data_IF_645568712587
#
_entry.id   IF_645568712587
#
_cell.length_a   1.000
_cell.length_b   1.000
_cell.length_c   1.000
_cell.angle_alpha   90.00
_cell.angle_beta   90.00
_cell.angle_gamma   90.00
#
_symmetry.space_group_name_H-M   'P 1'
#
loop_
_entity.id
_entity.type
_entity.pdbx_description
1 polymer ?
#
# COMPACT_ATOMS: atom_id res chain seq x y z
N UNK A 1 6.09 -5.43 -16.28
CA UNK A 1 7.00 -4.62 -17.55
C UNK A 1 8.43 -5.84 -17.34
N UNK A 2 8.32 -6.03 -18.52
CA UNK A 2 9.39 -7.23 -18.89
C UNK A 2 10.72 -6.98 -18.19
N UNK A 3 10.85 -5.34 -18.71
CA UNK A 3 12.32 -4.71 -18.02
C UNK A 3 12.34 -3.76 -16.95
N UNK A 4 11.42 -4.40 -15.81
CA UNK A 4 11.37 -4.15 -14.81
C UNK A 4 12.04 -5.02 -13.83
N UNK A 5 13.14 -4.80 -13.30
CA UNK A 5 13.67 -5.91 -12.10
C UNK A 5 12.94 -6.24 -10.91
N UNK A 6 12.07 -5.64 -10.95
CA UNK A 6 11.10 -5.54 -9.47
C UNK A 6 9.52 -5.45 -9.80
N UNK A 7 9.68 -6.52 -11.29
CA UNK A 7 7.94 -6.58 -11.34
C UNK A 7 7.45 -8.20 -10.73
N UNK A 8 6.53 -7.72 -10.21
CA UNK A 8 5.45 -8.72 -9.48
C UNK A 8 5.87 -10.22 -10.35
N UNK A 9 5.86 -10.48 -11.20
CA UNK A 9 5.85 -11.16 -12.00
C UNK A 9 7.22 -12.03 -11.58
N UNK A 10 8.44 -11.87 -11.54
CA UNK A 10 9.70 -11.79 -10.93
C UNK A 10 9.86 -12.47 -9.39
N UNK A 11 8.34 -11.70 -8.84
CA UNK A 11 8.77 -12.16 -7.22
C UNK A 11 7.62 -13.27 -6.64
N UNK A 12 8.04 -13.68 -5.82
CA UNK A 12 6.79 -14.82 -4.99
C UNK A 12 6.65 -14.38 -4.44
N UNK A 13 5.24 -14.29 -4.15
CA UNK A 13 4.10 -13.63 -3.76
C UNK A 13 3.54 -14.58 -2.37
N UNK A 14 3.75 -14.44 -1.11
CA UNK A 14 3.32 -15.83 0.18
C UNK A 14 1.36 -15.78 -0.27
N UNK A 15 1.25 -16.69 -0.11
CA UNK A 15 -0.37 -17.32 -0.53
C UNK A 15 -0.99 -16.55 -0.24
N UNK A 16 -0.96 -15.95 1.34
CA UNK A 16 -1.66 -15.43 1.93
C UNK A 16 -2.19 -13.98 1.90
N UNK A 17 -0.77 -13.09 0.70
CA UNK A 17 -0.81 -11.47 0.43
C UNK A 17 -1.62 -11.51 -0.93
N UNK A 18 -1.94 -10.18 -1.27
CA UNK A 18 -2.10 -9.80 -2.45
C UNK A 18 -1.29 -8.12 -2.67
N UNK A 19 -1.12 -8.27 -4.44
CA UNK A 19 -0.25 -6.82 -4.29
C UNK A 19 -1.07 -5.93 -5.63
N UNK A 20 -1.14 -4.73 -4.74
CA UNK A 20 -1.77 -3.78 -5.70
C UNK A 20 -0.66 -2.45 -6.10
N UNK A 21 -0.56 -2.12 -7.59
CA UNK A 21 0.40 -0.96 -7.38
C UNK A 21 -0.54 0.34 -8.19
N UNK A 22 -0.30 0.86 -7.22
CA UNK A 22 -1.31 2.97 -7.77
C UNK A 22 -0.08 3.37 -8.91
N UNK A 23 -0.77 3.48 -9.91
CA UNK A 23 -0.19 4.90 -10.60
C UNK A 23 -0.19 6.17 -10.84
N UNK A 24 1.27 6.39 -10.58
CA UNK A 24 0.96 8.04 -11.07
C UNK A 24 0.30 9.09 -9.59
N UNK A 25 0.35 10.09 -10.11
CA UNK A 25 -0.33 10.94 -8.87
C UNK A 25 -1.49 10.46 -7.89
N UNK A 26 -1.11 10.66 -6.49
CA UNK A 26 -2.77 10.63 -6.26
C UNK A 26 -3.24 12.62 -5.84
N UNK A 27 -4.44 12.85 -6.95
CA UNK A 27 -4.43 13.85 -6.23
C UNK A 27 -6.47 13.75 -6.11
N UNK A 28 -7.20 15.28 -6.08
CA UNK A 28 -8.40 14.62 -5.95
C UNK A 28 -8.73 14.42 -7.60
N UNK A 29 -9.75 13.74 -7.63
CA UNK A 29 -10.43 13.39 -8.84
C UNK A 29 -10.22 11.57 -9.17
N UNK A 30 -9.14 11.27 -8.67
CA UNK A 30 -8.13 9.96 -9.25
C UNK A 30 -8.10 9.53 -8.45
N UNK A 31 -7.82 9.93 -6.71
CA UNK A 31 -7.20 8.99 -5.52
C UNK A 31 -8.90 8.26 -4.61
N UNK A 32 -9.97 8.33 -5.70
CA UNK A 32 -11.20 7.53 -5.18
C UNK A 32 -10.78 6.53 -5.25
N UNK A 33 -10.24 6.19 -6.57
CA UNK A 33 -10.03 4.76 -7.29
C UNK A 33 -9.39 3.88 -5.92
N UNK A 34 -8.55 4.21 -4.85
CA UNK A 34 -8.40 3.25 -3.95
C UNK A 34 -9.25 2.66 -3.02
N UNK A 35 -10.50 3.39 -3.44
CA UNK A 35 -12.00 2.77 -2.55
C UNK A 35 -12.30 1.62 -3.57
N UNK A 36 -12.31 1.75 -4.94
CA UNK A 36 -12.38 0.46 -5.71
C UNK A 36 -11.95 -0.62 -6.00
N UNK A 37 -10.77 -0.91 -4.84
CA UNK A 37 -9.56 -2.08 -4.56
C UNK A 37 -10.83 -2.82 -3.59
N UNK A 38 -10.65 -4.35 -4.53
CA UNK A 38 -11.46 -5.56 -4.15
C UNK A 38 -10.76 -6.18 -2.92
N UNK A 39 -11.08 -6.01 -1.33
CA UNK A 39 -10.82 -6.62 -0.54
C UNK A 39 -10.93 -8.33 -0.31
N UNK A 40 -10.49 -8.97 -0.70
CA UNK A 40 -10.64 -10.69 -0.73
C UNK A 40 -10.14 -11.34 0.36
N UNK A 41 -11.61 -11.82 1.18
CA UNK A 41 -11.04 -12.60 2.15
C UNK A 41 -10.46 -13.59 2.53
N UNK A 42 -9.57 -14.28 1.50
CA UNK A 42 -8.81 -15.47 1.31
C UNK A 42 -7.60 -14.83 1.70
N UNK A 43 -7.24 -13.23 1.97
CA UNK A 43 -6.00 -12.82 1.89
C UNK A 43 -5.82 -11.86 3.18
N UNK A 44 -5.28 -11.92 3.86
CA UNK A 44 -4.69 -11.57 5.19
C UNK A 44 -3.94 -10.35 5.21
N UNK A 45 -3.15 -10.01 4.09
CA UNK A 45 -2.66 -9.24 3.63
C UNK A 45 -2.49 -8.37 2.82
N UNK A 46 -2.40 -6.70 2.32
CA UNK A 46 -2.97 -6.74 1.24
C UNK A 46 -1.34 -5.79 1.04
N UNK A 47 -0.70 -5.90 0.16
CA UNK A 47 0.26 -4.42 -0.21
C UNK A 47 -0.14 -4.05 -1.37
N UNK A 48 0.20 -2.58 -0.82
CA UNK A 48 -0.09 -1.38 -1.90
C UNK A 48 1.08 -1.02 -2.33
N UNK A 49 1.39 -1.45 -3.25
CA UNK A 49 2.78 -0.95 -4.02
C UNK A 49 2.52 0.74 -4.62
N UNK A 50 3.35 1.66 -3.70
CA UNK A 50 3.00 3.34 -3.96
C UNK A 50 4.58 3.93 -4.69
N UNK A 51 5.12 2.88 -5.66
CA UNK A 51 6.76 3.78 -6.01
C UNK A 51 6.27 4.62 -7.39
N UNK A 52 5.16 4.55 -8.09
CA UNK A 52 5.06 5.15 -9.10
C UNK A 52 4.18 6.72 -8.49
N UNK A 53 3.94 6.82 -7.06
CA UNK A 53 2.68 7.94 -6.42
C UNK A 53 4.53 8.65 -6.19
N UNK A 54 4.20 9.82 -6.70
CA UNK A 54 5.08 10.81 -6.43
C UNK A 54 4.61 12.28 -5.69
N UNK A 55 3.75 12.14 -5.62
CA UNK A 55 2.46 12.89 -4.77
C UNK A 55 1.09 12.79 -4.49
N UNK A 56 0.50 13.15 -3.27
CA UNK A 56 -0.72 13.04 -2.31
C UNK A 56 -1.18 13.86 -1.97
N UNK A 57 -2.37 14.37 -2.31
CA UNK A 57 -2.74 15.50 -1.35
C UNK A 57 -4.00 15.01 0.05
N UNK A 58 -4.31 16.18 0.65
CA UNK A 58 -5.40 15.43 1.67
C UNK A 58 -5.95 15.01 1.78
N UNK A 59 -6.62 15.29 0.16
CA UNK A 59 -8.04 14.76 -0.16
C UNK A 59 -7.57 12.95 -0.55
N UNK A 60 -6.50 13.13 -1.12
CA UNK A 60 -5.60 11.37 -1.38
C UNK A 60 -5.50 10.86 0.04
N UNK A 61 -4.79 11.09 0.78
CA UNK A 61 -4.86 11.06 2.21
C UNK A 61 -6.06 10.44 2.98
N UNK A 62 -7.19 11.06 2.75
CA UNK A 62 -7.84 10.57 3.78
C UNK A 62 -8.72 9.60 2.84
N UNK A 63 -8.75 9.49 1.64
CA UNK A 63 -9.50 8.09 0.95
C UNK A 63 -8.30 6.64 1.11
N UNK A 64 -6.98 7.35 1.23
CA UNK A 64 -5.85 6.24 2.05
C UNK A 64 -6.48 5.53 3.68
N UNK A 65 -6.94 6.45 4.23
CA UNK A 65 -7.07 6.23 5.49
C UNK A 65 -8.17 5.46 5.62
N UNK A 66 -9.73 5.83 4.77
CA UNK A 66 -10.73 5.06 4.31
C UNK A 66 -10.71 3.65 4.30
N UNK A 67 -9.17 3.52 3.47
CA UNK A 67 -9.11 1.81 2.79
C UNK A 67 -8.88 1.58 3.59
N UNK A 68 -7.76 1.77 4.57
CA UNK A 68 -6.83 1.36 5.71
C UNK A 68 -8.45 0.82 7.00
N UNK A 69 -9.13 1.48 7.11
CA UNK A 69 -10.31 1.22 8.08
C UNK A 69 -10.90 0.07 7.32
N UNK A 70 -11.52 0.30 6.18
CA UNK A 70 -12.32 -1.02 5.56
C UNK A 70 -10.88 -2.63 5.84
N UNK A 71 -10.06 -2.52 5.17
CA UNK A 71 -8.82 -3.44 5.58
C UNK A 71 -8.94 -3.78 6.60
N UNK A 72 -9.07 -2.85 8.15
CA UNK A 72 -9.00 -3.53 9.71
C UNK A 72 -10.15 -4.06 9.79
N UNK A 73 -11.27 -4.08 9.16
CA UNK A 73 -12.59 -4.45 9.42
C UNK A 73 -12.67 -5.67 8.85
N UNK A 74 -11.98 -6.22 7.59
CA UNK A 74 -11.76 -7.85 7.00
C UNK A 74 -10.81 -7.93 7.57
N UNK A 75 -9.91 -7.97 8.79
CA UNK A 75 -8.72 -8.47 9.01
C UNK A 75 -7.73 -8.67 8.21
N UNK A 76 -7.69 -7.40 7.27
CA UNK A 76 -6.68 -7.41 6.28
C UNK A 76 -5.43 -6.52 6.80
N UNK A 77 -4.04 -6.60 6.77
CA UNK A 77 -3.21 -5.80 7.55
C UNK A 77 -2.62 -5.26 5.97
N UNK A 78 -2.64 -4.04 6.00
CA UNK A 78 -2.50 -3.22 4.73
C UNK A 78 -0.92 -3.05 4.99
N UNK A 79 -0.02 -3.05 4.40
CA UNK A 79 1.16 -2.64 4.14
C UNK A 79 1.46 -2.03 2.61
N UNK A 80 2.15 -0.59 3.14
CA UNK A 80 2.84 -0.36 2.04
C UNK A 80 3.99 -0.48 1.71
N UNK A 81 4.80 -0.64 0.53
CA UNK A 81 6.06 -0.71 -0.25
C UNK A 81 6.56 0.84 -1.09
N UNK A 82 7.70 1.35 -0.93
CA UNK A 82 8.47 2.22 -1.42
C UNK A 82 7.57 3.63 -1.77
N UNK A 83 7.09 3.83 -0.04
CA UNK A 83 6.62 5.27 0.00
C UNK A 83 7.45 6.75 -0.63
N UNK A 84 7.21 7.18 -1.51
CA UNK A 84 8.31 8.30 -1.70
C UNK A 84 8.27 9.52 -0.94
N UNK A 85 9.19 10.36 -0.74
CA UNK A 85 9.20 11.74 -0.31
C UNK A 85 7.83 12.59 0.57
N UNK A 86 7.01 12.92 -0.55
CA UNK A 86 6.15 14.05 -0.33
C UNK A 86 5.46 13.24 0.42
N UNK A 87 4.70 11.67 -0.05
CA UNK A 87 3.77 11.00 0.33
C UNK A 87 4.24 11.03 2.05
N UNK A 88 5.29 10.21 1.96
CA UNK A 88 5.90 9.81 3.35
C UNK A 88 5.58 11.08 4.38
N UNK A 89 5.90 12.31 3.94
CA UNK A 89 5.89 13.25 4.39
C UNK A 89 4.61 14.25 4.55
N UNK A 90 3.63 13.75 4.02
CA UNK A 90 2.09 13.74 4.22
C UNK A 90 1.57 13.04 5.03
N UNK A 91 1.45 11.63 5.03
CA UNK A 91 1.82 10.48 6.20
C UNK A 91 2.31 11.44 7.21
N UNK A 92 3.19 11.27 7.93
CA UNK A 92 3.76 11.67 9.15
C UNK A 92 2.67 13.08 9.38
N UNK A 93 2.78 13.78 8.26
CA UNK A 93 2.21 15.05 9.52
C UNK A 93 0.70 14.75 9.78
N UNK A 94 -0.12 13.93 9.40
CA UNK A 94 -1.31 13.39 9.71
C UNK A 94 -1.63 12.51 10.48
N UNK A 95 0.08 11.73 11.28
CA UNK A 95 -0.02 10.65 11.77
C UNK A 95 -0.41 9.43 10.96
N UNK A 96 -0.78 8.91 9.80
CA UNK A 96 -1.11 7.92 9.48
C UNK A 96 -0.22 6.71 9.69
N UNK A 97 1.29 7.29 9.75
CA UNK A 97 2.49 6.54 9.65
C UNK A 97 2.44 5.40 10.90
N UNK A 98 1.87 6.43 11.58
CA UNK A 98 2.06 5.42 13.13
C UNK A 98 0.53 5.22 13.32
N UNK A 99 -0.40 5.47 12.67
CA UNK A 99 -2.33 4.55 12.27
C UNK A 99 -1.62 3.26 12.31
N UNK A 100 -1.25 3.11 10.65
CA UNK A 100 -0.67 1.95 10.12
C UNK A 100 0.36 0.71 10.90
N UNK A 101 1.23 1.98 11.19
CA UNK A 101 2.51 0.61 11.84
C UNK A 101 4.13 0.75 11.13
N UNK A 102 5.13 1.38 11.81
CA UNK A 102 6.50 1.73 10.91
C UNK A 102 6.52 0.35 10.25
N UNK A 103 6.40 -0.69 10.47
CA UNK A 103 6.53 -2.02 10.39
C UNK A 103 6.06 -2.38 9.19
N UNK A 104 5.22 -1.86 8.82
CA UNK A 104 3.74 -1.98 7.52
C UNK A 104 4.29 -0.93 6.31
N UNK A 105 5.15 -0.02 6.36
CA UNK A 105 5.78 0.87 5.64
C UNK A 105 6.85 0.00 5.73
N UNK A 106 7.28 -0.22 4.27
CA UNK A 106 8.41 -1.04 3.76
C UNK A 106 9.24 -0.06 2.49
N UNK A 107 10.49 0.07 2.43
CA UNK A 107 10.93 0.46 1.34
C UNK A 107 11.61 -0.24 0.14
N UNK A 108 11.30 -1.21 -0.04
CA UNK A 108 11.05 -1.74 -1.50
C UNK A 108 10.27 -3.36 -1.57
N UNK A 109 10.03 -3.91 -2.39
CA UNK A 109 8.81 -4.71 -2.51
C UNK A 109 8.99 -5.62 -1.77
N UNK A 110 10.52 -5.79 -2.09
CA UNK A 110 11.35 -7.37 -1.29
C UNK A 110 10.94 -7.33 0.19
N UNK A 111 10.78 -6.18 0.94
CA UNK A 111 10.94 -6.12 2.33
C UNK A 111 9.26 -5.83 2.62
N UNK A 112 8.60 -5.64 1.83
CA UNK A 112 7.12 -5.70 1.84
C UNK A 112 6.55 -7.35 1.90
N UNK A 113 7.01 -7.95 1.31
CA UNK A 113 6.76 -9.48 0.81
C UNK A 113 6.91 -10.60 2.12
N UNK A 114 8.07 -9.89 2.48
CA UNK A 114 8.56 -10.48 3.72
C UNK A 114 7.62 -10.37 5.04
N UNK A 115 7.73 -8.71 5.29
CA UNK A 115 6.46 -8.43 6.29
C UNK A 115 5.33 -9.84 5.59
N UNK A 116 4.68 -9.56 4.82
CA UNK A 116 3.46 -10.75 4.61
C UNK A 116 4.17 -11.80 5.02
N UNK A 117 5.22 -12.74 4.79
CA UNK A 117 5.19 -13.62 5.34
C UNK A 117 5.09 -14.09 7.33
N UNK A 118 5.52 -12.43 7.67
CA UNK A 118 5.54 -12.78 9.14
C UNK A 118 4.33 -12.86 9.67
N UNK A 119 3.33 -12.30 8.82
CA UNK A 119 1.98 -11.93 9.52
C UNK A 119 0.92 -13.08 8.64
N UNK A 120 1.89 -14.31 8.62
CA UNK A 120 0.94 -15.59 8.63
C UNK A 120 0.35 -16.39 9.40
#
# INVERSE_FOLDING_TARGET
>A
DENDPDSIDLKQVPNNATVYEISGPLFFGAADKILDIKLKEKYNVLILRMRSVTALDATALHFLEQFYERCQKKGITLVLSHVNEQPMNAMKKAGFDTLIGEENICLHIDDALNRAKELV
#
